data_IF_622751963970
#
_entry.id   IF_622751963970
#
_cell.length_a   1.000
_cell.length_b   1.000
_cell.length_c   1.000
_cell.angle_alpha   90.00
_cell.angle_beta   90.00
_cell.angle_gamma   90.00
#
_symmetry.space_group_name_H-M   'P 1'
#
loop_
_entity.id
_entity.type
_entity.pdbx_description
1 polymer ?
#
# COMPACT_ATOMS: atom_id res chain seq x y z
N UNK A 1 16.39 16.17 10.50
CA UNK A 1 16.95 14.22 10.80
C UNK A 1 16.08 13.75 11.50
N UNK A 2 15.77 13.70 12.55
CA UNK A 2 14.57 13.34 13.14
C UNK A 2 13.70 12.77 12.63
N UNK A 3 12.69 13.84 12.21
CA UNK A 3 11.51 13.79 11.21
C UNK A 3 11.58 12.91 10.10
N UNK A 4 13.05 12.80 9.49
CA UNK A 4 13.08 11.78 8.16
C UNK A 4 13.62 10.46 8.93
N UNK A 5 14.19 10.49 9.44
CA UNK A 5 14.33 9.01 10.33
C UNK A 5 13.35 8.35 11.13
N UNK A 6 12.21 8.99 11.72
CA UNK A 6 10.71 8.74 12.09
C UNK A 6 9.92 9.08 11.02
N UNK A 7 10.20 8.46 10.10
CA UNK A 7 9.39 8.65 8.82
C UNK A 7 8.01 8.12 8.92
N UNK A 8 6.73 9.35 8.86
CA UNK A 8 5.34 9.46 8.86
C UNK A 8 5.29 9.43 7.31
N UNK A 9 5.04 8.58 6.33
CA UNK A 9 4.13 8.57 5.16
C UNK A 9 3.45 9.75 5.28
N UNK A 10 3.02 10.33 4.57
CA UNK A 10 2.26 11.29 4.69
C UNK A 10 0.41 10.72 4.06
N UNK A 11 0.46 9.38 3.88
CA UNK A 11 -0.55 8.56 3.46
C UNK A 11 0.23 7.33 3.93
N UNK A 12 -0.66 6.64 4.89
CA UNK A 12 -0.94 5.11 5.27
C UNK A 12 -0.39 4.26 3.76
N UNK A 13 0.69 3.41 4.22
CA UNK A 13 1.09 2.68 3.43
C UNK A 13 -0.19 1.40 2.65
N UNK A 14 -0.40 1.55 1.69
CA UNK A 14 -1.76 0.83 0.85
C UNK A 14 -1.77 -0.80 2.23
N UNK A 15 -2.97 -0.60 2.29
CA UNK A 15 -2.97 -2.15 3.16
C UNK A 15 -3.33 -1.83 4.49
N UNK A 16 -2.67 -0.64 4.88
CA UNK A 16 -1.88 -0.91 6.39
C UNK A 16 -2.06 0.23 7.52
N UNK A 17 -2.51 -0.15 8.73
CA UNK A 17 -3.13 0.58 9.49
C UNK A 17 -1.92 1.04 10.68
N UNK A 18 -1.95 2.18 10.49
CA UNK A 18 -1.13 3.66 11.79
C UNK A 18 -1.60 3.75 12.94
N UNK A 19 -1.08 3.22 14.00
CA UNK A 19 -1.49 3.68 15.25
C UNK A 19 -0.50 4.38 15.96
N UNK A 20 -1.31 4.89 17.17
CA UNK A 20 -0.13 5.56 18.22
C UNK A 20 -0.23 5.56 19.56
N UNK A 21 1.07 5.28 20.16
CA UNK A 21 0.95 5.57 21.94
C UNK A 21 2.43 6.12 22.02
N UNK A 22 2.18 7.45 22.63
CA UNK A 22 2.66 8.86 22.76
C UNK A 22 3.87 9.33 21.64
N UNK A 23 5.09 8.79 21.82
CA UNK A 23 6.02 9.29 20.65
C UNK A 23 6.27 8.11 19.72
N UNK A 24 5.22 6.79 19.46
CA UNK A 24 5.60 5.66 19.20
C UNK A 24 4.67 5.75 18.20
N UNK A 25 4.80 5.28 16.69
CA UNK A 25 3.87 5.04 15.84
C UNK A 25 4.26 3.63 15.40
N UNK A 26 3.27 2.69 15.21
CA UNK A 26 2.96 1.58 14.59
C UNK A 26 2.53 1.35 13.34
N UNK A 27 3.12 0.77 12.39
CA UNK A 27 2.65 0.62 11.16
C UNK A 27 2.65 -1.17 11.39
N UNK A 28 1.18 -1.07 10.75
CA UNK A 28 0.62 -2.66 11.07
C UNK A 28 0.15 -2.53 9.54
N UNK A 29 1.09 -3.57 8.45
CA UNK A 29 0.99 -4.22 7.83
C UNK A 29 -0.14 -5.58 7.01
N UNK A 30 -0.78 -5.67 8.42
CA UNK A 30 -1.25 -6.92 8.25
C UNK A 30 -0.09 -8.39 7.96
N UNK A 31 0.77 -8.27 7.60
CA UNK A 31 1.84 -9.14 7.50
C UNK A 31 2.98 -9.72 8.20
N UNK A 32 3.41 -8.22 8.83
CA UNK A 32 4.14 -7.69 10.04
C UNK A 32 4.11 -6.20 9.90
N UNK A 33 4.78 -5.73 11.25
CA UNK A 33 4.74 -4.70 11.74
C UNK A 33 6.17 -3.85 11.64
N UNK A 34 6.18 -2.10 11.69
CA UNK A 34 7.38 -1.86 12.25
C UNK A 34 6.52 -0.55 13.33
N UNK A 35 8.09 -0.07 13.25
CA UNK A 35 8.06 0.59 14.45
C UNK A 35 9.33 1.70 14.62
N UNK A 36 8.05 3.19 14.32
CA UNK A 36 8.75 4.43 14.22
C UNK A 36 8.51 5.33 15.63
N UNK A 37 9.78 6.03 16.14
CA UNK A 37 9.72 6.96 17.33
C UNK A 37 10.70 7.78 17.18
N UNK A 38 9.75 9.01 17.61
CA UNK A 38 10.31 10.13 18.02
C UNK A 38 11.17 10.67 19.34
N UNK A 39 11.58 11.24 19.52
CA UNK A 39 12.64 11.44 20.99
C UNK A 39 11.67 10.88 21.66
N UNK A 40 11.98 9.46 22.47
CA UNK A 40 11.44 8.97 23.95
C UNK A 40 12.10 9.47 24.89
N UNK A 41 10.70 9.57 25.76
CA UNK A 41 10.65 10.38 27.33
C UNK A 41 12.05 9.61 27.78
N UNK A 42 12.49 9.94 29.00
CA UNK A 42 13.69 8.96 30.15
C UNK A 42 12.60 8.52 31.23
N UNK A 43 11.16 8.13 30.70
CA UNK A 43 10.73 7.12 31.34
C UNK A 43 10.83 5.72 31.12
N UNK A 44 10.02 4.87 31.75
CA UNK A 44 9.86 3.24 31.95
C UNK A 44 10.25 3.05 30.69
N UNK A 45 11.35 2.45 29.75
CA UNK A 45 11.16 1.70 28.28
C UNK A 45 11.17 0.45 27.98
N UNK A 46 11.46 -0.08 29.67
CA UNK A 46 10.76 -1.46 29.33
C UNK A 46 9.12 -1.74 29.69
N UNK A 47 8.40 -1.12 30.24
CA UNK A 47 7.05 -0.78 29.56
C UNK A 47 7.02 -0.46 28.91
N UNK A 48 7.37 0.52 28.26
CA UNK A 48 7.48 0.85 26.60
C UNK A 48 7.13 0.19 25.21
N UNK A 49 8.30 -1.12 25.72
CA UNK A 49 8.74 -2.06 24.38
C UNK A 49 7.55 -3.30 24.88
N UNK A 50 7.08 -3.67 26.16
CA UNK A 50 6.82 -4.54 26.14
C UNK A 50 4.65 -4.13 26.00
N UNK A 51 4.27 -3.05 25.91
CA UNK A 51 3.08 -2.42 25.10
C UNK A 51 3.28 -2.98 23.93
N UNK A 52 4.12 -2.70 23.31
CA UNK A 52 4.13 -3.03 21.14
C UNK A 52 4.61 -4.04 21.42
N UNK A 53 5.68 -4.84 22.10
CA UNK A 53 5.42 -6.44 21.78
C UNK A 53 3.97 -7.00 21.94
N UNK A 54 3.25 -6.19 22.58
CA UNK A 54 1.75 -6.98 23.25
C UNK A 54 0.95 -6.30 21.62
N UNK A 55 1.31 -5.31 21.21
CA UNK A 55 0.43 -4.92 20.10
C UNK A 55 0.33 -5.83 18.77
N UNK A 56 1.22 -5.94 18.70
CA UNK A 56 2.18 -6.78 17.48
C UNK A 56 1.40 -8.28 18.01
N UNK A 57 1.90 -8.47 19.22
CA UNK A 57 1.24 -10.12 19.18
C UNK A 57 0.03 -10.18 18.89
N UNK A 58 -0.91 -9.44 19.23
CA UNK A 58 -2.75 -9.73 19.29
C UNK A 58 -2.54 -9.64 17.60
N UNK A 59 -2.33 -9.10 17.04
CA UNK A 59 -2.16 -9.18 15.50
C UNK A 59 -1.38 -10.40 14.72
N UNK A 60 -0.69 -11.04 15.20
CA UNK A 60 0.18 -12.11 15.45
C UNK A 60 1.53 -11.90 13.87
N UNK A 61 1.87 -10.33 13.92
CA UNK A 61 2.68 -9.57 13.39
C UNK A 61 3.74 -9.92 13.83
N UNK A 62 4.82 -10.09 12.87
CA UNK A 62 6.59 -10.16 13.40
C UNK A 62 6.82 -8.50 12.98
N UNK A 63 7.63 -8.23 14.28
CA UNK A 63 8.05 -6.91 14.25
C UNK A 63 9.46 -6.16 13.45
N UNK A 64 9.60 -5.39 12.68
CA UNK A 64 10.95 -4.73 12.83
C UNK A 64 10.88 -3.27 13.61
N UNK A 65 11.93 -3.05 14.44
CA UNK A 65 12.09 -1.41 15.10
C UNK A 65 13.36 -1.13 14.93
N UNK A 66 13.74 -0.19 13.83
CA UNK A 66 15.08 0.43 13.57
C UNK A 66 15.28 1.50 14.62
N UNK A 67 16.35 1.61 15.43
CA UNK A 67 16.94 2.42 16.01
C UNK A 67 18.11 3.14 15.96
N UNK A 68 18.42 4.79 15.83
CA UNK A 68 19.06 5.07 15.80
C UNK A 68 19.87 5.83 16.88
N UNK A 69 21.14 5.07 17.06
CA UNK A 69 22.26 5.70 18.29
C UNK A 69 21.52 5.38 19.80
N UNK A 70 20.66 4.86 20.23
CA UNK A 70 20.06 4.56 21.30
C UNK A 70 20.61 3.51 21.87
N UNK A 71 21.20 3.44 22.83
CA UNK A 71 21.89 2.13 23.77
C UNK A 71 20.95 2.22 24.55
N UNK A 72 19.78 2.82 25.58
CA UNK A 72 19.43 2.05 26.37
C UNK A 72 18.04 1.85 25.53
N UNK A 73 17.77 2.07 24.55
CA UNK A 73 16.42 1.49 23.68
C UNK A 73 16.65 0.22 23.65
N UNK A 74 18.36 -0.11 22.99
CA UNK A 74 18.79 -1.03 22.17
C UNK A 74 18.98 -2.34 23.21
N UNK A 75 18.87 -1.89 24.68
CA UNK A 75 19.43 -2.97 25.48
C UNK A 75 18.06 -3.44 26.25
N UNK A 76 16.37 -2.50 26.22
CA UNK A 76 15.57 -2.71 26.71
C UNK A 76 14.46 -3.68 25.13
N UNK A 77 15.09 -3.43 23.82
CA UNK A 77 14.92 -3.81 22.96
C UNK A 77 15.21 -5.91 23.13
N UNK A 78 16.48 -5.82 23.07
CA UNK A 78 17.39 -7.43 23.20
C UNK A 78 16.38 -8.33 24.95
N UNK A 79 16.38 -7.45 25.89
CA UNK A 79 16.12 -8.04 27.11
C UNK A 79 14.24 -8.55 26.84
N UNK A 80 13.60 -7.61 25.60
CA UNK A 80 12.19 -7.99 25.36
C UNK A 80 12.17 -9.28 24.74
N UNK A 81 13.89 -9.83 23.78
CA UNK A 81 13.52 -11.15 23.23
C UNK A 81 14.14 -10.70 21.46
N UNK A 82 14.26 -9.31 21.22
CA UNK A 82 14.54 -8.86 19.88
C UNK A 82 16.10 -9.12 19.44
N UNK A 83 15.98 -9.60 18.05
CA UNK A 83 17.22 -9.99 17.69
C UNK A 83 17.94 -8.86 16.86
N UNK A 84 19.00 -8.12 16.83
CA UNK A 84 19.69 -6.98 16.13
C UNK A 84 20.33 -7.63 15.29
N UNK A 85 20.19 -6.51 13.36
CA UNK A 85 20.84 -6.71 12.48
C UNK A 85 21.95 -6.02 12.74
N UNK A 86 23.28 -6.61 11.78
CA UNK A 86 24.19 -5.28 11.70
C UNK A 86 23.96 -4.45 11.32
N UNK A 87 24.78 -3.73 12.58
CA UNK A 87 24.88 -1.39 12.85
C UNK A 87 25.13 -1.23 11.11
N UNK A 88 24.51 -0.30 10.92
CA UNK A 88 24.31 0.42 9.09
C UNK A 88 24.79 1.45 9.36
N UNK A 89 25.53 2.46 8.31
CA UNK A 89 25.96 3.90 8.75
C UNK A 89 24.48 4.58 7.91
N UNK A 90 23.92 5.79 8.88
CA UNK A 90 23.04 6.49 7.89
C UNK A 90 24.15 8.10 7.24
N UNK A 91 24.18 7.89 6.11
CA UNK A 91 24.58 8.82 5.33
C UNK A 91 23.93 10.03 4.69
N UNK A 92 24.08 11.06 5.06
CA UNK A 92 23.42 12.75 4.11
C UNK A 92 23.97 13.08 3.21
N UNK A 93 23.69 13.87 2.49
CA UNK A 93 23.95 14.93 1.57
C UNK A 93 23.19 16.15 1.06
N UNK A 94 23.33 17.40 0.43
CA UNK A 94 22.38 17.95 -0.24
C UNK A 94 22.06 17.11 -1.25
N UNK A 95 20.71 17.61 -2.13
CA UNK A 95 20.53 16.88 -3.29
C UNK A 95 21.13 17.72 -4.32
N UNK A 96 22.06 16.68 -5.26
CA UNK A 96 22.38 16.68 -6.43
C UNK A 96 22.09 17.93 -7.35
N UNK A 97 22.61 18.33 -8.28
CA UNK A 97 21.96 19.03 -9.78
C UNK A 97 22.76 18.69 -10.58
N UNK A 98 22.65 17.52 -10.57
CA UNK A 98 22.71 16.88 -12.27
C UNK A 98 21.15 16.32 -12.35
N UNK A 99 20.50 16.96 -13.91
CA UNK A 99 19.34 16.48 -14.21
C UNK A 99 19.43 15.79 -15.86
N UNK A 100 20.70 14.98 -15.89
CA UNK A 100 20.60 13.83 -16.79
C UNK A 100 19.45 13.25 -16.70
N UNK A 101 19.12 13.01 -17.37
CA UNK A 101 17.77 12.20 -17.60
C UNK A 101 18.23 10.69 -17.07
N UNK A 102 17.58 9.86 -15.96
CA UNK A 102 18.06 8.85 -15.76
C UNK A 102 17.53 7.71 -16.35
N UNK A 103 17.72 6.21 -16.75
CA UNK A 103 16.38 5.33 -16.89
C UNK A 103 15.35 5.16 -16.03
N UNK A 104 14.32 5.83 -15.77
CA UNK A 104 13.69 5.39 -14.71
C UNK A 104 12.25 4.39 -15.50
N UNK A 105 12.44 3.20 -14.34
CA UNK A 105 11.68 2.51 -14.81
C UNK A 105 9.87 2.65 -15.11
N UNK A 106 8.86 3.69 -14.46
CA UNK A 106 7.79 4.25 -14.30
C UNK A 106 7.19 3.17 -14.46
N UNK A 107 5.99 2.87 -15.75
CA UNK A 107 4.93 2.04 -15.26
C UNK A 107 5.16 0.74 -15.81
N UNK A 108 6.56 0.50 -16.19
CA UNK A 108 6.91 -0.59 -17.02
C UNK A 108 7.02 -1.73 -16.01
N UNK A 109 6.39 -3.09 -16.05
CA UNK A 109 6.15 -3.93 -15.53
C UNK A 109 7.30 -4.88 -15.49
N UNK A 110 8.17 -5.24 -16.92
CA UNK A 110 8.70 -6.10 -17.01
C UNK A 110 10.36 -5.35 -16.41
N UNK A 111 10.15 -4.47 -16.30
CA UNK A 111 11.27 -3.73 -15.28
C UNK A 111 11.26 -3.87 -13.89
N UNK A 112 9.65 -3.62 -13.33
CA UNK A 112 10.09 -3.78 -11.98
C UNK A 112 10.23 -4.96 -11.78
N UNK A 113 9.73 -6.52 -12.60
CA UNK A 113 10.17 -7.64 -12.27
C UNK A 113 11.81 -7.66 -12.42
N UNK A 114 12.35 -7.33 -13.16
CA UNK A 114 13.91 -6.99 -13.28
C UNK A 114 14.15 -6.79 -12.00
N UNK A 115 13.90 -5.38 -11.51
CA UNK A 115 14.51 -4.82 -10.05
C UNK A 115 14.32 -5.68 -9.34
N UNK A 116 13.30 -6.54 -8.98
CA UNK A 116 13.14 -7.41 -8.11
C UNK A 116 14.11 -8.80 -8.14
N UNK A 117 14.04 -9.30 -9.35
CA UNK A 117 15.25 -10.44 -9.32
C UNK A 117 16.63 -9.88 -9.30
N UNK A 118 16.63 -8.49 -9.48
CA UNK A 118 18.17 -8.40 -9.21
C UNK A 118 18.09 -8.14 -7.39
N UNK A 119 17.05 -7.23 -6.94
CA UNK A 119 17.15 -6.98 -5.04
C UNK A 119 17.23 -8.62 -4.39
N UNK A 120 16.51 -9.09 -5.16
CA UNK A 120 16.54 -10.83 -4.34
C UNK A 120 17.87 -10.96 -4.34
N UNK A 121 18.97 -11.19 -5.11
CA UNK A 121 20.50 -11.36 -5.02
C UNK A 121 21.55 -10.60 -4.29
N UNK A 122 20.89 -9.70 -3.97
CA UNK A 122 21.76 -8.16 -3.49
C UNK A 122 21.70 -7.62 -2.28
N UNK A 123 20.15 -7.83 -0.96
CA UNK A 123 19.83 -7.97 -0.47
C UNK A 123 20.93 -8.38 0.93
N UNK A 124 20.55 -7.76 1.98
CA UNK A 124 19.31 -7.11 2.61
C UNK A 124 19.13 -5.84 2.27
N UNK A 125 18.50 -4.81 1.90
CA UNK A 125 18.59 -3.72 1.84
C UNK A 125 17.97 -2.66 2.60
N UNK A 126 17.73 -1.66 2.73
CA UNK A 126 16.85 -1.01 3.80
C UNK A 126 15.32 -0.82 3.83
N UNK A 127 15.16 -1.17 2.69
CA UNK A 127 13.74 -1.13 2.48
C UNK A 127 13.30 -2.20 1.50
N UNK A 128 13.28 -3.54 1.62
CA UNK A 128 13.13 -4.70 0.54
C UNK A 128 12.31 -4.16 -0.89
N UNK A 129 12.68 -4.54 -1.99
CA UNK A 129 11.81 -3.88 -3.36
C UNK A 129 10.32 -4.74 -3.41
N UNK A 130 9.71 -5.75 -2.73
CA UNK A 130 8.89 -6.55 -2.58
C UNK A 130 7.59 -4.64 -2.10
N UNK A 131 8.08 -4.83 -1.09
CA UNK A 131 7.50 -3.74 0.01
C UNK A 131 7.23 -2.74 -0.35
N UNK A 132 8.26 -2.01 -1.09
CA UNK A 132 8.55 -0.64 -2.05
C UNK A 132 7.36 -0.87 -3.03
N UNK A 133 7.55 -1.91 -3.53
CA UNK A 133 6.70 -1.95 -4.86
C UNK A 133 4.68 -1.78 -4.26
N UNK A 134 5.04 -3.28 -3.10
CA UNK A 134 3.52 -3.02 -2.92
C UNK A 134 2.53 -1.39 -2.63
N UNK A 135 3.75 -0.33 -2.05
CA UNK A 135 3.26 1.25 -1.03
C UNK A 135 3.63 2.02 -3.04
N UNK A 136 4.64 1.53 -3.24
CA UNK A 136 5.10 2.94 -4.35
C UNK A 136 4.50 2.70 -6.13
N UNK A 137 3.88 1.32 -6.32
CA UNK A 137 3.88 0.85 -7.53
C UNK A 137 3.24 1.87 -8.37
N UNK A 138 2.32 2.97 -7.42
CA UNK A 138 1.56 3.90 -8.09
C UNK A 138 1.04 5.16 -7.43
N UNK A 139 2.59 5.44 -6.73
CA UNK A 139 2.98 6.62 -5.94
C UNK A 139 3.42 7.89 -6.76
N UNK A 140 3.00 7.95 -8.12
CA UNK A 140 3.69 8.48 -9.50
C UNK A 140 4.50 10.13 -8.77
N UNK A 141 4.29 10.49 -7.25
CA UNK A 141 4.66 11.84 -6.89
C UNK A 141 5.91 11.68 -5.82
N UNK A 142 6.17 10.57 -5.15
CA UNK A 142 7.09 10.59 -4.51
C UNK A 142 7.76 9.02 -4.17
N UNK A 143 8.08 8.48 -5.59
CA UNK A 143 9.01 7.38 -5.27
C UNK A 143 9.15 7.31 -6.84
N UNK A 144 10.70 6.99 -6.74
CA UNK A 144 11.54 6.63 -8.23
C UNK A 144 12.19 5.20 -8.06
N UNK A 145 12.11 4.52 -9.22
CA UNK A 145 12.66 3.36 -9.45
C UNK A 145 14.29 3.64 -10.97
N UNK A 146 15.06 3.44 -10.67
CA UNK A 146 15.71 3.16 -11.47
C UNK A 146 16.63 1.98 -11.97
N UNK A 147 16.53 1.86 -13.48
CA UNK A 147 16.62 0.63 -13.92
C UNK A 147 18.16 1.04 -15.01
N UNK A 148 19.18 0.15 -14.64
CA UNK A 148 20.84 1.08 -15.23
C UNK A 148 21.14 -0.31 -15.67
N UNK A 149 20.59 -1.00 -17.42
CA UNK A 149 21.68 -2.22 -17.22
C UNK A 149 21.29 -3.53 -16.17
N UNK A 150 22.35 -4.13 -15.49
CA UNK A 150 22.11 -4.72 -14.40
C UNK A 150 21.87 -4.39 -13.32
N UNK A 151 21.68 -2.91 -12.90
CA UNK A 151 21.86 -2.55 -11.94
C UNK A 151 20.74 -1.52 -11.64
N UNK A 152 20.25 -1.69 -10.05
CA UNK A 152 18.80 -1.27 -9.64
C UNK A 152 18.89 -0.39 -8.72
N UNK A 153 18.12 0.88 -8.29
CA UNK A 153 17.88 1.62 -7.17
C UNK A 153 16.59 1.76 -7.00
N UNK A 154 15.66 1.88 -5.93
CA UNK A 154 14.64 2.61 -5.62
C UNK A 154 14.37 3.84 -4.44
N UNK A 155 14.14 4.75 -4.65
CA UNK A 155 14.29 6.04 -3.58
C UNK A 155 12.62 6.01 -3.35
N UNK A 156 12.43 6.72 -2.35
CA UNK A 156 10.95 6.96 -1.62
C UNK A 156 11.59 8.80 -0.76
N UNK A 157 10.43 9.70 -1.42
CA UNK A 157 10.23 10.67 -0.57
C UNK A 157 9.83 11.04 0.75
N UNK A 158 10.45 11.45 1.69
CA UNK A 158 10.10 11.89 2.85
C UNK A 158 10.71 13.09 3.84
N UNK A 159 9.52 13.82 4.01
CA UNK A 159 9.51 15.50 4.22
C UNK A 159 10.45 16.09 3.38
N UNK A 160 11.41 16.26 3.55
CA UNK A 160 12.75 17.12 3.17
C UNK A 160 13.95 16.09 2.28
N UNK A 161 13.62 14.57 2.49
CA UNK A 161 14.76 14.20 1.99
C UNK A 161 13.85 12.76 1.25
N UNK A 162 14.88 12.47 -0.02
CA UNK A 162 14.98 11.47 -0.94
C UNK A 162 15.77 10.17 -0.10
N UNK A 163 15.13 9.68 0.28
CA UNK A 163 15.68 8.70 0.70
C UNK A 163 15.77 6.94 -0.02
N UNK A 164 17.23 6.79 -0.02
CA UNK A 164 17.35 5.49 -0.77
C UNK A 164 17.10 4.06 0.27
N UNK A 165 15.61 3.86 -0.80
CA UNK A 165 15.34 2.35 -0.69
C UNK A 165 16.25 1.16 -0.65
N UNK A 166 16.94 0.65 -1.81
CA UNK A 166 18.00 -0.04 -2.07
C UNK A 166 18.76 0.38 -3.16
N UNK A 167 19.51 -0.57 -3.51
CA UNK A 167 20.66 -0.35 -4.32
C UNK A 167 21.54 -1.56 -4.65
N UNK A 168 21.27 -2.35 -5.90
CA UNK A 168 21.65 -3.21 -6.00
C UNK A 168 23.58 -3.49 -6.45
N UNK A 169 23.73 -2.35 -6.60
CA UNK A 169 25.18 -2.15 -6.89
C UNK A 169 25.87 -1.17 -6.81
N UNK A 170 26.80 -0.89 -5.81
CA UNK A 170 27.23 0.34 -5.64
C UNK A 170 27.98 1.42 -6.40
N UNK A 171 28.32 1.05 -7.64
CA UNK A 171 28.40 2.00 -8.53
C UNK A 171 27.83 3.08 -9.04
N UNK A 172 26.21 2.45 -8.87
CA UNK A 172 25.72 3.33 -8.57
C UNK A 172 25.09 5.14 -7.68
N UNK A 173 26.11 4.62 -6.87
CA UNK A 173 25.98 5.85 -5.71
C UNK A 173 26.16 7.16 -5.93
N UNK A 174 27.20 7.21 -6.48
CA UNK A 174 27.74 8.51 -7.61
C UNK A 174 26.58 9.19 -7.93
N UNK A 175 26.20 8.59 -9.02
CA UNK A 175 24.93 9.03 -9.79
C UNK A 175 23.98 8.99 -9.24
N UNK A 176 23.38 8.40 -8.22
CA UNK A 176 22.23 9.00 -7.04
C UNK A 176 22.60 9.95 -6.38
N UNK A 177 23.60 10.28 -5.82
CA UNK A 177 24.44 11.76 -4.99
C UNK A 177 24.13 12.85 -5.84
N UNK A 178 24.86 12.80 -7.32
CA UNK A 178 24.93 13.80 -8.35
C UNK A 178 23.60 13.97 -8.60
N UNK A 179 22.49 13.20 -8.75
CA UNK A 179 21.27 13.85 -9.59
C UNK A 179 20.12 14.71 -8.76
N UNK A 180 19.56 15.66 -9.53
CA UNK A 180 18.68 16.38 -8.80
C UNK A 180 16.75 15.58 -8.66
N UNK A 181 16.91 15.12 -7.53
CA UNK A 181 15.93 14.35 -7.27
C UNK A 181 14.61 15.55 -6.78
N UNK A 182 14.64 16.98 -7.85
CA UNK A 182 13.87 17.79 -7.59
C UNK A 182 12.71 18.14 -8.48
N UNK A 183 13.48 17.66 -9.99
CA UNK A 183 12.38 17.34 -10.90
C UNK A 183 10.93 16.70 -10.96
N UNK A 184 9.80 17.87 -11.26
CA UNK A 184 8.66 17.72 -11.26
C UNK A 184 7.67 16.65 -10.44
N UNK A 185 7.77 17.14 -9.62
CA UNK A 185 6.32 16.55 -8.24
C UNK A 185 5.52 17.51 -7.57
N UNK A 186 4.68 17.32 -6.84
CA UNK A 186 4.32 18.16 -5.50
C UNK A 186 5.24 18.44 -4.72
N UNK A 187 5.90 17.61 -4.36
CA UNK A 187 7.25 17.82 -3.20
C UNK A 187 8.17 18.76 -3.71
N UNK A 188 8.09 20.05 -4.10
CA UNK A 188 9.13 20.88 -4.55
C UNK A 188 10.25 21.37 -3.10
N UNK A 189 10.33 20.56 -2.14
CA UNK A 189 10.46 20.44 -0.61
C UNK A 189 11.80 19.46 -0.22
N UNK A 190 12.27 19.03 -1.29
CA UNK A 190 13.59 18.29 -1.19
C UNK A 190 14.94 18.86 -1.37
N UNK A 191 15.79 18.76 -0.06
CA UNK A 191 16.97 19.27 0.35
C UNK A 191 18.20 18.40 0.44
N UNK A 192 17.53 17.11 0.91
CA UNK A 192 19.04 15.75 1.29
C UNK A 192 18.83 14.59 0.98
N UNK A 193 19.39 14.12 -0.19
CA UNK A 193 19.75 12.47 0.05
C UNK A 193 20.05 11.76 1.03
N UNK A 194 19.31 10.84 1.36
CA UNK A 194 19.67 9.92 2.73
C UNK A 194 19.98 8.49 2.20
N UNK A 195 20.96 7.77 2.74
CA UNK A 195 21.45 6.47 2.35
C UNK A 195 21.43 5.45 3.91
N UNK A 196 21.16 4.44 3.89
CA UNK A 196 22.22 3.33 5.06
C UNK A 196 22.32 2.25 4.18
N UNK A 197 23.44 2.13 4.52
CA UNK A 197 24.48 1.18 4.03
C UNK A 197 25.72 0.78 5.14
N UNK A 198 26.15 -0.37 4.10
CA UNK A 198 27.50 -0.74 5.31
C UNK A 198 28.29 -1.70 4.10
N UNK A 199 29.19 -1.95 4.20
CA UNK A 199 30.69 -2.18 3.50
C UNK A 199 30.85 -1.38 2.10
N UNK A 200 30.87 -2.36 1.42
CA UNK A 200 31.09 -1.65 -0.30
C UNK A 200 30.50 -0.83 -0.86
N UNK A 201 29.05 -0.95 -0.18
CA UNK A 201 27.93 0.23 -0.45
C UNK A 201 28.05 2.00 0.45
N UNK A 202 28.51 1.73 1.73
CA UNK A 202 28.75 2.50 2.21
C UNK A 202 30.08 3.28 1.42
N UNK A 203 30.68 2.68 1.80
CA UNK A 203 32.50 3.18 0.71
C UNK A 203 32.18 4.01 -0.33
N UNK A 204 31.22 3.33 -1.43
CA UNK A 204 31.01 4.15 -2.50
C UNK A 204 30.36 5.54 -1.99
N UNK A 205 29.14 5.69 -1.26
CA UNK A 205 28.37 6.50 -1.02
C UNK A 205 29.26 7.53 -0.08
N UNK A 206 30.62 7.35 0.94
CA UNK A 206 30.97 8.16 1.26
C UNK A 206 32.61 8.78 0.20
N UNK A 207 32.70 7.72 -0.53
CA UNK A 207 33.42 8.04 -2.01
C UNK A 207 32.86 9.56 -2.61
N UNK A 208 31.49 8.94 -3.03
CA UNK A 208 30.88 9.70 -3.48
C UNK A 208 30.15 11.54 -3.16
N UNK A 209 30.63 11.35 -1.85
CA UNK A 209 30.76 12.85 -1.17
C UNK A 209 29.76 13.01 0.34
N UNK A 210 29.02 11.98 0.66
CA UNK A 210 27.90 11.72 1.79
C UNK A 210 28.49 11.41 2.58
N UNK A 211 28.03 12.03 3.84
CA UNK A 211 28.71 11.99 5.32
C UNK A 211 28.03 10.84 6.68
N UNK A 212 28.41 10.64 6.72
CA UNK A 212 27.76 10.01 7.93
C UNK A 212 27.07 10.71 9.06
N UNK A 213 26.12 10.79 9.36
CA UNK A 213 24.92 11.64 10.25
C UNK A 213 24.94 10.68 11.51
N UNK A 214 24.60 9.85 11.91
CA UNK A 214 24.50 8.58 12.78
C UNK A 214 24.31 7.24 12.12
N UNK A 215 24.40 5.95 13.19
CA UNK A 215 24.16 5.21 12.87
C UNK A 215 22.69 4.25 13.09
N UNK A 216 21.84 3.26 12.94
CA UNK A 216 21.09 2.69 12.99
C UNK A 216 21.61 0.73 12.68
N UNK A 217 20.40 0.28 13.53
CA UNK A 217 20.12 -1.16 14.07
C UNK A 217 18.85 -1.31 13.93
N UNK A 218 18.62 -2.75 13.27
CA UNK A 218 17.32 -3.29 13.17
C UNK A 218 17.09 -4.14 14.08
N UNK A 219 15.99 -3.92 14.94
CA UNK A 219 15.55 -4.76 15.94
C UNK A 219 14.06 -6.07 15.46
N UNK A 220 14.62 -6.86 15.61
CA UNK A 220 13.77 -7.92 14.87
C UNK A 220 12.92 -8.69 15.97
N UNK A 221 11.58 -8.85 16.16
CA UNK A 221 10.78 -9.76 17.00
C UNK A 221 9.49 -10.91 15.94
N UNK A 222 9.66 -11.74 16.02
CA UNK A 222 9.24 -12.94 15.55
C UNK A 222 7.70 -13.22 16.07
N UNK A 223 6.77 -13.51 15.42
CA UNK A 223 5.11 -13.04 15.62
C UNK A 223 5.04 -14.85 16.80
N UNK A 224 4.19 -14.72 17.43
CA UNK A 224 4.25 -15.52 17.77
C UNK A 224 3.34 -17.18 17.07
N UNK A 225 2.76 -16.33 16.57
CA UNK A 225 2.81 -18.18 15.42
C UNK A 225 2.90 -17.65 14.19
N UNK A 226 2.06 -18.42 13.34
CA UNK A 226 2.60 -18.23 11.56
C UNK A 226 1.87 -16.79 11.23
N UNK A 227 2.67 -15.82 10.51
CA UNK A 227 2.16 -14.08 10.60
C UNK A 227 1.43 -14.50 8.73
N UNK A 228 0.47 -14.11 8.85
CA UNK A 228 -0.40 -13.96 7.60
C UNK A 228 0.98 -13.65 6.18
N UNK A 229 0.55 -14.43 4.62
CA UNK A 229 1.67 -13.39 4.14
C UNK A 229 1.40 -12.89 2.70
N UNK A 230 0.06 -12.40 2.82
CA UNK A 230 -0.60 -11.24 1.83
C UNK A 230 -0.87 -10.11 2.85
N UNK A 231 -0.88 -8.42 2.25
CA UNK A 231 -1.70 -7.99 2.68
C UNK A 231 -3.10 -7.83 2.84
N UNK A 232 -3.67 -6.95 3.35
CA UNK A 232 -5.10 -7.46 3.40
C UNK A 232 -5.66 -6.45 2.38
N UNK A 233 -5.28 -5.42 1.89
CA UNK A 233 -5.20 -4.84 0.85
C UNK A 233 -4.01 -4.74 -0.43
N UNK A 234 -4.27 -4.61 -1.58
CA UNK A 234 -3.33 -4.35 -2.46
C UNK A 234 -3.77 -3.89 -3.58
N UNK A 235 -2.61 -2.64 -4.04
CA UNK A 235 -3.70 -1.63 -5.36
C UNK A 235 -3.08 -2.46 -6.52
N UNK A 236 -3.88 -2.53 -7.52
CA UNK A 236 -3.67 -2.83 -8.91
C UNK A 236 -3.98 -1.63 -10.00
N UNK A 237 -3.28 -1.60 -11.12
CA UNK A 237 -3.17 -0.20 -12.13
C UNK A 237 -2.76 -0.57 -13.31
N UNK A 238 -1.49 -1.47 -13.40
CA UNK A 238 -0.97 -1.88 -14.59
C UNK A 238 -0.20 -3.24 -14.85
N UNK A 239 -0.42 -3.72 -13.68
CA UNK A 239 0.19 -5.10 -13.88
C UNK A 239 -0.65 -6.12 -13.97
N UNK A 240 -0.20 -7.34 -15.14
CA UNK A 240 -1.04 -7.95 -15.78
C UNK A 240 -2.26 -8.66 -14.99
N UNK A 241 -1.80 -8.92 -13.82
CA UNK A 241 -3.74 -9.34 -12.91
C UNK A 241 -4.52 -8.17 -12.95
N UNK A 242 -4.39 -6.83 -12.90
CA UNK A 242 -5.03 -5.42 -13.69
C UNK A 242 -5.72 -5.92 -14.91
N UNK A 243 -4.49 -6.01 -15.59
CA UNK A 243 -5.31 -6.43 -17.60
C UNK A 243 -6.09 -7.45 -17.17
N UNK A 244 -5.80 -8.59 -16.80
CA UNK A 244 -6.81 -9.60 -16.44
C UNK A 244 -8.02 -9.77 -16.26
N UNK A 245 -8.20 -9.05 -14.99
CA UNK A 245 -9.06 -8.58 -14.35
C UNK A 245 -10.33 -7.72 -15.23
N UNK A 246 -9.38 -6.79 -15.71
CA UNK A 246 -10.52 -6.08 -16.77
C UNK A 246 -10.71 -6.79 -18.07
N UNK A 247 -10.08 -7.33 -18.78
CA UNK A 247 -10.33 -8.32 -19.87
C UNK A 247 -11.10 -9.11 -19.75
N UNK A 248 -11.36 -9.68 -18.48
CA UNK A 248 -12.19 -10.85 -18.20
C UNK A 248 -13.54 -10.83 -17.56
N UNK A 249 -13.55 -9.15 -17.25
CA UNK A 249 -14.86 -8.47 -16.97
C UNK A 249 -15.77 -7.66 -18.04
N UNK A 250 -14.99 -6.94 -18.86
CA UNK A 250 -15.45 -6.53 -20.22
C UNK A 250 -15.75 -7.70 -21.16
N UNK A 251 -15.13 -8.72 -21.11
CA UNK A 251 -15.49 -9.93 -22.40
C UNK A 251 -16.87 -10.36 -21.48
N UNK A 252 -17.13 -10.70 -20.29
CA UNK A 252 -18.12 -11.41 -19.66
C UNK A 252 -19.61 -10.91 -19.45
N UNK A 253 -19.73 -9.26 -19.19
CA UNK A 253 -20.77 -8.68 -19.24
C UNK A 253 -20.13 -7.52 -20.63
N UNK A 254 -19.83 -7.98 -21.31
CA UNK A 254 -20.07 -6.65 -22.49
C UNK A 254 -19.75 -5.25 -22.34
N UNK A 255 -18.87 -4.93 -21.26
CA UNK A 255 -18.73 -3.46 -21.09
C UNK A 255 -18.65 -2.41 -21.89
N UNK A 256 -19.51 -1.31 -21.83
CA UNK A 256 -19.62 -0.26 -22.98
C UNK A 256 -19.58 0.93 -22.19
N UNK A 257 -18.05 1.67 -21.61
CA UNK A 257 -18.58 3.02 -20.96
C UNK A 257 -19.17 4.32 -21.99
N UNK A 258 -20.07 4.85 -21.23
CA UNK A 258 -20.54 5.70 -22.10
C UNK A 258 -21.62 6.45 -20.74
N UNK A 259 -21.94 8.09 -21.60
CA UNK A 259 -22.38 9.19 -20.60
C UNK A 259 -24.17 9.19 -21.01
N UNK A 260 -24.30 8.73 -21.55
CA UNK A 260 -25.56 8.78 -22.46
C UNK A 260 -26.32 7.31 -22.93
N UNK A 261 -25.72 6.47 -23.24
CA UNK A 261 -26.64 4.85 -23.61
C UNK A 261 -26.33 3.79 -22.45
N UNK A 262 -27.12 3.70 -22.09
CA UNK A 262 -27.28 3.22 -20.99
C UNK A 262 -27.76 1.47 -20.89
N UNK A 263 -28.03 0.25 -20.34
CA UNK A 263 -27.00 -0.01 -19.41
C UNK A 263 -25.85 0.30 -19.58
N UNK A 264 -24.47 0.98 -18.82
CA UNK A 264 -23.14 0.41 -19.37
C UNK A 264 -22.66 -1.11 -19.50
N UNK A 265 -23.17 -2.08 -18.90
CA UNK A 265 -22.58 -3.74 -19.29
C UNK A 265 -24.01 -4.60 -19.47
N UNK A 266 -23.93 -5.72 -19.87
CA UNK A 266 -24.90 -6.50 -19.76
C UNK A 266 -25.35 -7.10 -18.67
N UNK A 267 -26.40 -6.45 -17.72
CA UNK A 267 -26.51 -7.05 -16.85
C UNK A 267 -27.05 -8.50 -16.52
N UNK A 268 -25.84 -8.89 -15.70
CA UNK A 268 -26.51 -10.56 -15.99
C UNK A 268 -27.85 -11.04 -15.00
N UNK A 269 -27.90 -12.38 -15.63
CA UNK A 269 -28.96 -13.06 -15.32
C UNK A 269 -29.05 -13.23 -13.81
N UNK A 270 -30.65 -12.87 -13.22
CA UNK A 270 -30.82 -12.88 -11.83
C UNK A 270 -29.87 -11.36 -11.00
N UNK A 271 -29.38 -10.17 -11.74
CA UNK A 271 -29.73 -9.40 -11.67
C UNK A 271 -30.57 -8.34 -10.91
N UNK A 272 -30.76 -7.35 -10.22
CA UNK A 272 -31.56 -6.38 -10.16
C UNK A 272 -30.55 -5.18 -9.37
N UNK A 273 -31.03 -3.90 -10.37
CA UNK A 273 -30.90 -2.56 -10.35
C UNK A 273 -31.37 -1.16 -9.76
N UNK A 274 -30.62 -0.52 -9.23
CA UNK A 274 -31.80 0.21 -7.99
C UNK A 274 -31.12 1.58 -8.38
N UNK A 275 -31.99 3.18 -8.83
CA UNK A 275 -31.23 4.14 -8.45
C UNK A 275 -30.71 4.76 -7.36
N UNK A 276 -29.81 5.72 -7.93
CA UNK A 276 -28.74 5.55 -6.30
C UNK A 276 -28.59 7.15 -6.42
N UNK A 277 -29.29 8.23 -7.71
CA UNK A 277 -28.97 9.46 -8.15
C UNK A 277 -29.37 10.19 -6.62
N UNK A 278 -30.65 10.21 -6.21
CA UNK A 278 -31.50 11.49 -5.41
C UNK A 278 -31.23 10.65 -3.79
N UNK A 279 -30.27 9.78 -3.41
CA UNK A 279 -29.87 9.33 -1.82
C UNK A 279 -29.71 10.62 -0.90
N UNK A 280 -30.13 10.45 0.25
CA UNK A 280 -30.17 11.18 1.38
C UNK A 280 -28.96 10.84 1.90
N UNK A 281 -27.77 11.22 2.65
CA UNK A 281 -26.51 10.44 3.41
C UNK A 281 -27.06 9.14 4.35
N UNK A 282 -28.24 9.27 5.08
CA UNK A 282 -28.41 7.82 5.54
C UNK A 282 -28.62 6.81 4.69
N UNK A 283 -29.44 7.19 3.30
CA UNK A 283 -29.63 5.85 2.40
C UNK A 283 -28.40 5.86 1.76
N UNK A 284 -27.18 6.89 1.74
CA UNK A 284 -26.04 6.22 1.06
C UNK A 284 -24.90 4.99 2.28
N UNK A 285 -25.32 5.69 3.60
CA UNK A 285 -24.53 5.15 4.86
C UNK A 285 -25.07 3.30 4.60
N UNK A 286 -26.65 3.55 4.49
CA UNK A 286 -27.51 2.19 4.18
C UNK A 286 -27.12 0.96 3.33
N UNK A 287 -26.82 1.74 2.26
CA UNK A 287 -26.07 0.91 0.88
C UNK A 287 -24.87 0.65 1.36
N UNK A 288 -23.92 1.40 1.37
CA UNK A 288 -22.88 1.04 1.88
C UNK A 288 -22.54 -0.12 2.97
N UNK A 289 -23.61 -0.05 4.02
CA UNK A 289 -23.33 -1.01 5.10
C UNK A 289 -23.53 -2.47 4.44
N UNK A 290 -24.80 -2.23 3.56
CA UNK A 290 -25.79 -3.22 2.67
C UNK A 290 -25.14 -3.71 2.13
N UNK A 291 -24.26 -3.72 1.54
CA UNK A 291 -23.34 -3.80 0.35
C UNK A 291 -22.21 -4.75 0.74
N UNK A 292 -21.60 -3.76 1.74
CA UNK A 292 -19.78 -4.28 2.46
C UNK A 292 -20.82 -6.04 3.24
N UNK A 293 -21.41 -5.67 4.15
CA UNK A 293 -21.81 -6.89 5.09
C UNK A 293 -22.50 -7.96 3.60
N UNK A 294 -23.17 -7.78 2.37
CA UNK A 294 -23.32 -8.99 1.86
C UNK A 294 -22.42 -9.47 1.31
N UNK A 295 -21.09 -8.84 0.77
CA UNK A 295 -19.79 -9.03 0.10
C UNK A 295 -19.15 -9.99 0.68
N UNK A 296 -19.11 -9.69 2.34
CA UNK A 296 -18.66 -10.12 3.03
C UNK A 296 -18.95 -11.61 3.44
N UNK A 297 -19.92 -11.73 3.46
CA UNK A 297 -20.77 -12.83 4.17
C UNK A 297 -21.10 -14.13 2.33
N UNK A 298 -21.04 -13.43 1.32
CA UNK A 298 -20.84 -14.29 -0.33
C UNK A 298 -19.68 -14.85 -0.06
N UNK A 299 -18.92 -14.53 0.53
CA UNK A 299 -16.77 -15.21 -0.04
C UNK A 299 -16.97 -15.91 1.18
N UNK A 300 -15.67 -17.28 0.40
CA UNK A 300 -15.64 -18.10 1.76
C UNK A 300 -14.49 -17.54 2.48
N UNK A 301 -13.81 -18.03 3.26
CA UNK A 301 -13.09 -17.22 4.26
C UNK A 301 -11.24 -17.49 3.60
N UNK A 302 -10.81 -16.38 3.17
CA UNK A 302 -9.29 -16.15 2.61
C UNK A 302 -9.92 -16.66 0.99
N UNK A 303 -11.06 -15.70 0.21
CA UNK A 303 -11.45 -15.59 -0.92
C UNK A 303 -11.72 -14.21 -1.30
N UNK A 304 -10.28 -13.35 -1.82
CA UNK A 304 -10.52 -11.91 -2.01
C UNK A 304 -11.14 -11.56 -2.67
N UNK A 305 -11.99 -10.42 -2.85
CA UNK A 305 -12.36 -9.21 -3.83
C UNK A 305 -11.51 -8.57 -4.50
N UNK A 306 -11.77 -7.85 -5.80
CA UNK A 306 -12.09 -6.84 -6.40
C UNK A 306 -12.50 -5.69 -6.55
N UNK A 307 -12.15 -4.32 -6.27
CA UNK A 307 -12.57 -2.91 -6.28
C UNK A 307 -11.91 -2.49 -7.43
N UNK A 308 -12.70 -2.07 -8.71
CA UNK A 308 -12.31 -1.60 -10.01
C UNK A 308 -12.64 0.41 -10.11
N UNK A 309 -11.87 0.62 -10.65
CA UNK A 309 -12.52 1.80 -10.67
C UNK A 309 -11.99 2.74 -12.13
N UNK A 310 -12.75 2.61 -13.16
CA UNK A 310 -12.39 2.48 -14.44
C UNK A 310 -12.10 3.36 -14.99
N UNK A 311 -10.36 3.46 -15.68
CA UNK A 311 -9.19 4.14 -15.87
C UNK A 311 -8.25 4.04 -14.31
N UNK A 312 -8.66 4.08 -13.94
CA UNK A 312 -7.97 4.53 -12.36
C UNK A 312 -7.62 3.23 -11.58
N UNK A 313 -7.39 3.18 -10.35
CA UNK A 313 -6.16 2.20 -9.35
C UNK A 313 -7.69 1.11 -8.97
N UNK A 314 -7.35 0.17 -9.52
CA UNK A 314 -8.04 -1.16 -8.51
C UNK A 314 -7.60 -1.32 -7.15
N UNK A 315 -7.93 -2.45 -6.54
CA UNK A 315 -7.72 -3.09 -5.57
C UNK A 315 -8.06 -4.65 -5.40
N UNK A 316 -7.46 -5.42 -4.94
CA UNK A 316 -7.52 -6.97 -4.23
C UNK A 316 -7.08 -6.77 -2.92
N UNK A 317 -8.36 -7.38 -1.97
CA UNK A 317 -8.58 -7.16 -0.74
C UNK A 317 -9.46 -8.39 0.16
N UNK A 318 -9.00 -9.00 1.19
CA UNK A 318 -9.62 -9.80 2.01
C UNK A 318 -10.58 -8.67 2.79
N UNK A 319 -12.20 -9.18 2.31
CA UNK A 319 -12.74 -8.60 3.09
C UNK A 319 -13.16 -8.90 4.88
N UNK A 320 -12.88 -10.19 4.95
CA UNK A 320 -12.43 -10.58 6.44
C UNK A 320 -11.26 -9.60 7.20
N UNK A 321 -10.53 -9.19 6.26
CA UNK A 321 -9.35 -8.09 7.08
C UNK A 321 -9.50 -6.73 7.30
N UNK A 322 -10.26 -6.87 6.73
CA UNK A 322 -10.05 -4.69 6.33
C UNK A 322 -11.72 -4.50 7.76
N UNK A 323 -11.55 -3.38 7.49
CA UNK A 323 -12.24 -2.15 8.78
C UNK A 323 -12.13 -2.99 10.29
N UNK A 324 -12.39 -2.60 11.34
CA UNK A 324 -12.30 -2.72 12.49
C UNK A 324 -11.16 -2.62 12.91
N UNK A 325 -9.92 -3.59 13.14
CA UNK A 325 -8.65 -3.89 13.56
C UNK A 325 -7.61 -3.53 12.18
N UNK A 326 -8.64 -3.73 11.08
CA UNK A 326 -7.88 -3.99 9.60
C UNK A 326 -8.38 -2.27 9.12
N UNK A 327 -6.92 -2.38 7.75
CA UNK A 327 -6.97 -1.33 7.25
C UNK A 327 -9.07 -0.52 6.54
N UNK A 328 -9.50 0.53 6.14
CA UNK A 328 -10.72 0.79 5.76
C UNK A 328 -10.73 -0.14 4.56
N UNK A 329 -12.09 -0.58 4.56
CA UNK A 329 -12.53 -1.20 3.42
C UNK A 329 -12.22 0.10 2.20
N UNK A 330 -11.59 -0.60 0.87
CA UNK A 330 -11.30 0.02 -0.24
C UNK A 330 -12.12 0.17 -0.83
N UNK A 331 -12.29 1.23 -1.48
CA UNK A 331 -13.22 2.13 -2.76
C UNK A 331 -14.45 2.14 -2.28
N UNK A 332 -15.29 2.69 -3.18
CA UNK A 332 -16.48 3.15 -2.55
C UNK A 332 -17.47 2.38 -3.57
N UNK A 333 -18.61 2.16 -3.53
CA UNK A 333 -19.82 1.23 -4.00
C UNK A 333 -20.71 2.12 -4.89
N UNK A 334 -21.00 3.87 -4.24
CA UNK A 334 -21.35 4.46 -5.26
C UNK A 334 -20.32 5.21 -6.50
N UNK A 335 -20.42 5.25 -7.35
CA UNK A 335 -19.43 5.93 -8.13
C UNK A 335 -19.76 7.82 -7.95
N UNK A 336 -18.42 8.09 -7.80
CA UNK A 336 -18.58 9.63 -8.13
C UNK A 336 -18.00 10.33 -9.21
N UNK A 337 -18.75 9.60 -10.36
CA UNK A 337 -18.17 10.63 -11.76
C UNK A 337 -17.72 9.10 -12.63
N UNK A 338 -16.63 8.23 -12.35
CA UNK A 338 -16.44 7.00 -12.64
C UNK A 338 -17.08 6.06 -12.52
N UNK A 339 -17.03 4.83 -13.34
CA UNK A 339 -17.44 3.28 -12.87
C UNK A 339 -16.44 2.71 -11.33
N UNK A 340 -17.80 2.07 -10.59
CA UNK A 340 -16.86 1.67 -9.56
C UNK A 340 -17.53 0.20 -9.66
N UNK A 341 -17.04 -0.79 -9.08
CA UNK A 341 -17.30 -1.90 -9.41
C UNK A 341 -16.66 -2.81 -8.63
N UNK A 342 -17.67 -3.76 -7.50
CA UNK A 342 -16.78 -4.99 -6.87
C UNK A 342 -17.03 -6.22 -7.71
N UNK A 343 -16.21 -6.74 -7.32
CA UNK A 343 -16.84 -8.58 -7.33
C UNK A 343 -15.65 -9.66 -7.07
N UNK A 344 -16.14 -10.63 -6.90
CA UNK A 344 -14.87 -12.12 -6.82
C UNK A 344 -14.27 -11.99 -7.82
N UNK A 345 -13.30 -12.53 -7.87
CA UNK A 345 -11.99 -12.92 -8.72
C UNK A 345 -12.45 -13.83 -9.83
N UNK A 346 -13.25 -14.54 -9.94
CA UNK A 346 -14.22 -15.45 -10.33
C UNK A 346 -15.21 -14.46 -11.59
N UNK A 347 -16.02 -13.33 -11.08
CA UNK A 347 -16.94 -12.71 -11.72
C UNK A 347 -17.97 -13.31 -11.08
N UNK A 348 -18.32 -13.68 -10.44
CA UNK A 348 -19.60 -14.84 -9.87
C UNK A 348 -20.82 -13.89 -9.73
N UNK A 349 -20.24 -12.88 -8.91
CA UNK A 349 -20.77 -12.00 -8.15
C UNK A 349 -20.54 -10.53 -7.89
N UNK A 350 -20.98 -9.48 -7.44
CA UNK A 350 -20.82 -8.10 -7.82
C UNK A 350 -21.42 -7.31 -7.53
N UNK A 351 -20.92 -6.16 -7.63
CA UNK A 351 -21.76 -4.55 -8.10
C UNK A 351 -21.31 -4.11 -8.75
N UNK A 352 -22.19 -3.11 -10.04
CA UNK A 352 -21.62 -2.62 -10.83
C UNK A 352 -22.50 -0.98 -10.71
N UNK A 353 -21.26 0.07 -10.80
CA UNK A 353 -22.24 1.28 -10.36
C UNK A 353 -21.97 2.33 -11.55
N UNK A 354 -23.04 2.68 -12.08
CA UNK A 354 -23.01 3.33 -13.70
C UNK A 354 -23.28 5.09 -12.68
N UNK A 355 -22.17 5.65 -13.22
CA UNK A 355 -22.21 7.21 -12.69
C UNK A 355 -23.20 8.44 -13.39
N UNK A 356 -23.31 8.08 -14.58
CA UNK A 356 -24.31 8.90 -15.59
C UNK A 356 -25.92 8.36 -15.61
N UNK A 357 -25.30 6.85 -15.25
CA UNK A 357 -27.15 6.43 -15.17
C UNK A 357 -27.66 6.92 -13.62
N UNK A 358 -26.66 7.03 -12.40
CA UNK A 358 -27.12 7.38 -11.02
C UNK A 358 -27.73 5.81 -10.61
N UNK A 359 -26.98 4.73 -10.81
CA UNK A 359 -27.37 3.48 -10.49
C UNK A 359 -27.00 2.54 -9.85
N UNK A 360 -26.96 1.19 -8.99
CA UNK A 360 -25.95 0.35 -8.94
C UNK A 360 -26.67 -1.11 -9.40
N UNK A 361 -26.26 -1.72 -10.20
CA UNK A 361 -26.67 -3.08 -10.40
C UNK A 361 -26.01 -4.16 -9.07
N UNK A 362 -26.87 -4.68 -9.37
CA UNK A 362 -26.46 -6.38 -7.57
C UNK A 362 -26.22 -7.54 -8.34
N UNK A 363 -25.42 -8.65 -8.32
CA UNK A 363 -25.87 -9.63 -9.10
C UNK A 363 -25.18 -10.57 -8.89
N UNK A 364 -25.20 -12.28 -8.85
CA UNK A 364 -24.91 -13.37 -8.52
C UNK A 364 -25.51 -13.32 -6.50
N UNK A 365 -24.58 -14.54 -5.87
CA UNK A 365 -25.28 -14.68 -4.72
C UNK A 365 -25.47 -13.75 -3.75
N UNK A 366 -24.76 -12.72 -3.93
CA UNK A 366 -25.10 -11.38 -3.46
C UNK A 366 -26.21 -10.59 -3.32
N UNK A 367 -26.90 -10.76 -4.54
CA UNK A 367 -28.38 -10.19 -4.56
C UNK A 367 -29.35 -11.00 -3.79
N UNK A 368 -28.89 -12.36 -3.45
CA UNK A 368 -29.93 -13.13 -2.85
C UNK A 368 -30.11 -12.60 -1.57
N UNK A 369 -28.70 -12.24 -0.93
CA UNK A 369 -28.61 -11.97 0.15
C UNK A 369 -28.87 -10.86 1.17
N UNK A 370 -28.92 -9.42 0.00
CA UNK A 370 -29.08 -8.34 0.23
C UNK A 370 -30.73 -7.59 -0.43
N UNK A 371 -31.02 -8.39 -1.41
CA UNK A 371 -31.97 -7.53 -2.47
C UNK A 371 -33.17 -6.88 -1.23
N UNK A 372 -33.90 -7.79 -0.48
CA UNK A 372 -34.84 -7.23 0.65
C UNK A 372 -34.45 -6.23 1.40
N UNK A 373 -33.32 -6.02 2.21
CA UNK A 373 -32.48 -5.20 2.96
C UNK A 373 -32.68 -3.93 1.94
N UNK A 374 -31.77 -4.04 0.44
CA UNK A 374 -31.45 -2.77 0.00
C UNK A 374 -32.65 -2.03 -0.83
N UNK A 375 -33.89 -3.45 -1.07
CA UNK A 375 -35.30 -2.74 -1.46
C UNK A 375 -35.68 -2.01 -0.42
N UNK A 376 -35.44 -1.98 0.87
CA UNK A 376 -36.11 -1.36 2.04
C UNK A 376 -35.30 0.02 1.79
N UNK A 377 -34.24 0.14 2.01
CA UNK A 377 -33.51 0.94 1.98
C UNK A 377 -33.35 2.20 0.92
N UNK A 378 -33.75 2.27 0.01
CA UNK A 378 -33.23 2.13 -1.24
C UNK A 378 -34.69 2.67 -2.52
N UNK A 379 -35.95 1.64 -2.03
CA UNK A 379 -37.10 1.21 -2.78
C UNK A 379 -37.16 0.17 -3.94
N UNK A 380 -38.00 0.06 -4.83
CA UNK A 380 -37.99 -1.10 -5.59
C UNK A 380 -36.80 -1.03 -6.45
N UNK A 381 -36.32 -1.80 -7.34
CA UNK A 381 -35.52 -2.01 -8.07
C UNK A 381 -35.94 -0.94 -9.51
N UNK A 382 -35.49 -0.20 -10.42
CA UNK A 382 -35.71 -0.14 -11.49
C UNK A 382 -35.98 -1.19 -12.36
N UNK A 383 -34.60 -1.89 -12.74
CA UNK A 383 -34.49 -2.61 -13.55
C UNK A 383 -33.98 -4.41 -12.67
N UNK A 384 -34.75 -5.85 -13.81
CA UNK A 384 -34.20 -6.89 -12.90
C UNK A 384 -33.95 -7.61 -14.48
N UNK A 385 -33.22 -8.66 -14.39
CA UNK A 385 -32.93 -9.33 -15.29
C UNK A 385 -33.20 -11.23 -14.90
N UNK A 386 -34.35 -11.60 -16.04
CA UNK A 386 -34.86 -12.88 -15.41
C UNK A 386 -33.28 -13.64 -15.37
N UNK A 387 -33.84 -15.28 -14.35
CA UNK A 387 -32.51 -15.62 -14.09
C UNK A 387 -32.60 -16.43 -15.16
#
# INVERSE_FOLDING_TARGET
>A
MEEALNHRPQLPPVGAVVDRDGPVVRTHYGTHGEVSHGSLPDGDLEALVVRQVDAFARRNEPVLWPVHGDARLAEALLAAGFTAEPERAVLRCPIGTDTTTLPLVGHDWAGHQRVAELAAKTGPHRRPFSEFLADSAYLDRSAAVVLDGDRAAWLEQSGEFTVVGGVTDPRLAATLVAHDWRLAGPHRGMRFLLAEATGALRDAFEAAGMREVTTVTRYHLSSPGEPARTRPVRRLFSEPEYDDIWSRFEERFAFRPDTREFPGITEPAGSATWHVGDLDDRQLDALYDIVHKGLRKSVEPGEELYWLDWQHVGYRFDPARVDGAGPRWPGAVFPDGDYHIYLTGDLRLGTFGHPWEATICVFGDLLTRIDAELTAALGPPIRRSEP
#
